data_IF_291051160324
#
_entry.id   IF_291051160324
#
_cell.length_a   1.000
_cell.length_b   1.000
_cell.length_c   1.000
_cell.angle_alpha   90.00
_cell.angle_beta   90.00
_cell.angle_gamma   90.00
#
_symmetry.space_group_name_H-M   'P 1'
#
loop_
_entity.id
_entity.type
_entity.pdbx_description
1 polymer ?
#
# COMPACT_ATOMS: atom_id res chain seq x y z
N UNK A 1 5.14 20.73 8.09
CA UNK A 1 4.70 19.41 8.18
C UNK A 1 4.43 19.50 6.63
N UNK A 2 5.22 18.05 5.77
CA UNK A 2 4.94 17.72 4.42
C UNK A 2 3.55 17.51 3.72
N UNK A 3 3.12 17.80 2.56
CA UNK A 3 1.84 17.71 2.40
C UNK A 3 1.54 16.34 2.19
N UNK A 4 0.59 15.47 2.28
CA UNK A 4 0.86 13.77 2.00
C UNK A 4 0.48 13.75 0.52
N UNK A 5 1.52 12.91 -0.55
CA UNK A 5 1.41 12.57 -2.15
C UNK A 5 -0.07 11.84 -2.42
N UNK A 6 -1.24 12.64 -3.31
CA UNK A 6 -1.80 11.51 -3.51
C UNK A 6 -1.40 10.59 -4.24
N UNK A 7 -2.15 9.45 -3.76
CA UNK A 7 -2.40 8.16 -4.61
C UNK A 7 -3.49 7.65 -5.55
N UNK A 8 -4.11 8.43 -5.96
CA UNK A 8 -5.30 8.44 -7.07
C UNK A 8 -4.34 7.56 -8.10
N UNK A 9 -3.12 8.11 -8.71
CA UNK A 9 -2.57 7.47 -9.99
C UNK A 9 -2.07 6.54 -9.47
N UNK A 10 -1.43 5.93 -8.12
CA UNK A 10 -0.50 4.59 -7.64
C UNK A 10 -1.60 3.37 -7.52
N UNK A 11 -2.44 3.63 -6.75
CA UNK A 11 -3.80 2.25 -6.04
C UNK A 11 -4.21 1.46 -7.57
N UNK A 12 -4.18 0.54 -7.57
CA UNK A 12 -4.50 -0.44 -8.19
C UNK A 12 -5.85 -0.47 -8.61
N UNK A 13 -6.46 -1.68 -9.02
CA UNK A 13 -7.54 -2.06 -9.43
C UNK A 13 -8.13 -2.77 -7.81
N UNK A 14 -9.23 -2.88 -7.82
CA UNK A 14 -10.27 -3.44 -6.84
C UNK A 14 -10.47 -5.07 -6.94
N UNK A 15 -10.40 -5.46 -6.36
CA UNK A 15 -10.67 -7.26 -6.10
C UNK A 15 -11.08 -7.59 -5.31
N UNK A 16 -11.72 -9.02 -5.26
CA UNK A 16 -12.22 -9.68 -3.91
C UNK A 16 -11.04 -9.94 -2.85
N UNK A 17 -10.97 -9.86 -1.78
CA UNK A 17 -10.16 -10.31 -0.87
C UNK A 17 -10.52 -10.06 0.70
N UNK A 18 -10.33 -11.06 1.48
CA UNK A 18 -10.83 -10.95 3.29
C UNK A 18 -9.54 -9.72 3.40
N UNK A 19 -10.87 -8.91 4.33
CA UNK A 19 -10.02 -7.46 4.96
C UNK A 19 -10.27 -8.19 6.41
N UNK A 20 -9.02 -7.31 6.92
CA UNK A 20 -8.80 -7.93 8.76
C UNK A 20 -8.74 -6.22 9.05
N UNK A 21 -9.20 -6.23 10.27
CA UNK A 21 -9.35 -4.80 10.60
C UNK A 21 -7.91 -4.01 11.24
N UNK A 22 -7.37 -2.59 10.69
CA UNK A 22 -6.56 -1.97 10.75
C UNK A 22 -6.22 -1.17 11.47
N UNK A 23 -5.14 -0.94 12.29
CA UNK A 23 -4.61 0.12 12.58
C UNK A 23 -3.66 1.07 13.34
N UNK A 24 -3.73 2.13 13.60
CA UNK A 24 -2.34 2.99 13.68
C UNK A 24 -1.64 2.07 13.63
N UNK A 25 -0.57 2.03 13.57
CA UNK A 25 0.72 1.39 13.83
C UNK A 25 1.22 -0.11 12.95
N UNK A 26 -0.10 -0.45 12.29
CA UNK A 26 0.21 -1.55 11.45
C UNK A 26 1.00 -1.60 10.49
N UNK A 27 1.72 -2.79 9.92
CA UNK A 27 2.38 -3.17 8.80
C UNK A 27 1.22 -3.85 7.91
N UNK A 28 1.26 -2.78 6.92
CA UNK A 28 0.32 -3.43 5.65
C UNK A 28 1.04 -3.20 4.35
N UNK A 29 0.09 -3.71 3.13
CA UNK A 29 0.30 -3.69 1.72
C UNK A 29 -0.47 -2.54 1.04
N UNK A 30 0.12 -1.57 0.60
CA UNK A 30 -0.69 -0.83 -0.20
C UNK A 30 -0.63 -1.32 -1.81
N UNK A 31 -1.64 -1.20 -1.77
CA UNK A 31 -2.39 -2.17 -3.69
C UNK A 31 -2.14 -1.14 -4.63
N UNK A 32 -0.85 -1.30 -4.79
CA UNK A 32 -0.69 -0.57 -6.54
C UNK A 32 -0.76 -1.43 -8.00
N UNK A 33 -0.50 -0.27 -8.32
CA UNK A 33 -0.42 -0.97 -10.47
C UNK A 33 0.58 -1.11 -10.11
N UNK A 34 1.51 -0.92 -9.56
CA UNK A 34 3.38 -1.27 -9.50
C UNK A 34 3.59 -2.40 -8.53
N UNK A 35 2.15 -2.79 -7.86
CA UNK A 35 2.40 -4.04 -7.30
C UNK A 35 1.74 -3.90 -5.44
N UNK A 36 2.43 -5.37 -4.52
CA UNK A 36 2.17 -4.46 -3.21
C UNK A 36 3.53 -3.78 -2.55
N UNK A 37 3.00 -2.72 -1.80
CA UNK A 37 3.95 -1.70 -1.06
C UNK A 37 3.95 -1.74 0.00
N UNK A 38 5.32 -2.19 1.22
CA UNK A 38 4.83 -2.29 2.43
C UNK A 38 4.79 -0.70 2.99
N UNK A 39 3.85 -0.63 3.77
CA UNK A 39 3.47 0.78 4.36
C UNK A 39 3.59 0.19 6.13
N UNK A 40 3.67 1.55 6.69
CA UNK A 40 3.01 1.64 8.40
C UNK A 40 1.87 2.58 8.33
N UNK A 41 0.80 2.32 9.12
CA UNK A 41 -0.06 2.97 9.00
C UNK A 41 -0.03 4.06 10.17
N UNK A 42 -0.25 5.47 9.66
CA UNK A 42 -0.25 6.64 10.64
C UNK A 42 -1.23 7.41 10.57
N UNK A 43 -2.18 7.50 10.23
CA UNK A 43 -3.65 7.63 10.61
C UNK A 43 -4.25 6.67 9.49
N UNK A 44 -6.06 7.05 10.23
CA UNK A 44 -6.96 6.28 9.73
C UNK A 44 -8.11 7.52 9.75
N UNK A 45 -9.18 7.33 8.75
CA UNK A 45 -10.32 7.99 8.61
C UNK A 45 -11.54 7.09 8.54
N UNK A 46 -12.49 7.05 8.12
CA UNK A 46 -13.85 6.42 7.48
C UNK A 46 -13.74 5.63 5.91
N UNK A 47 -12.90 6.61 5.40
CA UNK A 47 -12.73 6.37 3.70
C UNK A 47 -11.33 6.43 3.69
N UNK A 48 -10.61 7.38 4.15
CA UNK A 48 -9.07 6.89 3.60
C UNK A 48 -8.12 6.41 5.03
N UNK A 49 -6.24 6.12 4.59
CA UNK A 49 -5.58 5.67 5.61
C UNK A 49 -4.45 6.36 5.06
N UNK A 50 -3.81 7.30 5.79
CA UNK A 50 -2.42 7.52 5.94
C UNK A 50 -1.62 6.61 6.53
N UNK A 51 -0.54 6.48 5.29
CA UNK A 51 0.55 5.94 5.61
C UNK A 51 1.87 6.02 5.14
N UNK A 52 2.97 5.47 5.98
CA UNK A 52 4.61 6.13 5.41
C UNK A 52 4.68 4.77 4.98
N UNK A 53 5.61 5.01 3.53
CA UNK A 53 6.33 3.59 2.48
C UNK A 53 7.48 3.28 3.43
N UNK A 54 7.37 2.19 3.46
CA UNK A 54 9.09 1.55 3.75
C UNK A 54 9.81 1.30 2.49
N UNK A 55 9.56 1.32 1.09
CA UNK A 55 10.29 1.14 0.06
C UNK A 55 9.75 2.21 -0.71
N UNK A 56 10.28 2.13 -1.79
CA UNK A 56 10.14 2.92 -3.14
C UNK A 56 8.90 2.72 -4.26
N UNK A 57 8.05 3.06 -4.50
CA UNK A 57 7.19 2.61 -5.77
C UNK A 57 7.95 3.19 -6.75
N UNK A 58 8.21 2.38 -7.88
CA UNK A 58 8.77 2.72 -8.95
C UNK A 58 7.80 1.93 -10.38
N UNK A 59 7.86 2.94 -11.45
CA UNK A 59 7.71 2.40 -12.61
C UNK A 59 8.24 1.35 -13.51
N UNK A 60 7.46 0.27 -14.44
CA UNK A 60 8.32 -0.44 -15.18
C UNK A 60 9.54 0.11 -15.60
N UNK A 61 9.63 1.19 -15.83
CA UNK A 61 10.98 1.72 -16.20
C UNK A 61 12.22 2.44 -15.38
N UNK A 62 11.57 1.98 -13.87
CA UNK A 62 12.84 2.24 -13.07
C UNK A 62 12.67 3.64 -12.34
N UNK A 63 11.71 4.75 -13.05
CA UNK A 63 11.25 5.69 -12.59
C UNK A 63 10.57 5.83 -11.21
N UNK A 64 11.35 6.56 -9.93
CA UNK A 64 10.37 6.55 -8.68
C UNK A 64 9.57 7.27 -8.36
N UNK A 65 8.32 6.70 -8.48
CA UNK A 65 7.11 7.76 -8.06
C UNK A 65 6.84 8.22 -6.82
N UNK A 66 7.04 7.38 -5.95
CA UNK A 66 6.61 7.82 -4.80
C UNK A 66 8.37 7.11 -4.20
N UNK A 67 8.86 7.79 -3.49
CA UNK A 67 10.05 7.23 -2.62
C UNK A 67 9.84 7.17 -1.01
N UNK A 68 10.85 6.01 -0.64
CA UNK A 68 10.94 6.05 0.55
C UNK A 68 10.43 6.32 1.50
N UNK A 69 9.70 6.01 3.25
CA UNK A 69 9.66 7.54 3.70
C UNK A 69 8.70 8.46 3.22
N UNK A 70 7.96 8.62 2.26
CA UNK A 70 6.88 9.03 1.77
C UNK A 70 5.58 8.98 2.53
N UNK A 71 4.97 9.97 2.86
CA UNK A 71 3.66 9.74 3.39
C UNK A 71 2.70 9.72 2.46
N UNK A 72 1.80 8.55 2.35
CA UNK A 72 0.56 8.79 1.07
C UNK A 72 -0.80 8.82 1.96
N UNK A 73 -1.70 8.97 1.65
CA UNK A 73 -3.04 8.70 1.55
C UNK A 73 -3.76 8.02 0.87
N UNK A 74 -4.31 6.88 0.84
CA UNK A 74 -5.07 5.85 0.07
C UNK A 74 -6.47 5.44 0.46
N UNK A 75 -6.98 5.14 0.02
CA UNK A 75 -8.50 4.62 0.25
C UNK A 75 -8.22 3.59 1.08
N UNK A 76 -8.94 3.06 2.00
CA UNK A 76 -8.83 2.14 2.93
C UNK A 76 -9.09 0.82 2.29
N UNK A 77 -10.14 1.03 0.61
CA UNK A 77 -9.99 -0.10 0.22
C UNK A 77 -8.54 -0.67 -0.80
N UNK A 78 -7.57 0.18 -0.69
CA UNK A 78 -6.41 -0.31 -1.04
C UNK A 78 -5.54 -0.61 0.01
N UNK A 79 -5.56 -0.56 0.86
CA UNK A 79 -5.07 -1.70 2.35
C UNK A 79 -5.11 -2.99 2.38
N UNK A 80 -4.35 -3.46 2.17
CA UNK A 80 -3.87 -4.99 2.21
C UNK A 80 -3.45 -5.59 3.95
N UNK A 81 -3.32 -6.63 4.17
CA UNK A 81 -2.91 -7.14 4.91
C UNK A 81 -1.16 -7.39 4.46
N UNK A 82 -0.36 -7.22 5.08
CA UNK A 82 1.27 -7.11 5.15
C UNK A 82 1.74 -7.96 3.99
N UNK A 83 0.75 -9.65 4.36
CA UNK A 83 1.23 -10.76 3.84
C UNK A 83 0.98 -10.58 2.04
N UNK A 84 0.69 -9.71 1.49
CA UNK A 84 0.45 -9.26 0.30
C UNK A 84 2.26 -8.78 -0.58
N UNK A 85 2.67 -7.93 0.46
CA UNK A 85 4.32 -7.97 -0.01
C UNK A 85 4.97 -8.53 0.52
N UNK A 86 4.90 -9.29 1.05
CA UNK A 86 5.94 -10.66 1.54
C UNK A 86 6.19 -11.74 0.41
N UNK A 87 5.23 -11.42 -0.57
CA UNK A 87 5.19 -13.18 -1.55
C UNK A 87 6.10 -12.40 -2.55
N UNK A 88 7.15 -11.60 -2.46
CA UNK A 88 8.40 -11.99 -3.31
C UNK A 88 9.51 -12.98 -3.05
N UNK A 89 8.77 -13.92 -1.74
CA UNK A 89 9.55 -14.95 -1.93
C UNK A 89 8.91 -16.20 -2.46
N UNK A 90 9.23 -16.63 -3.78
CA UNK A 90 8.02 -17.39 -5.00
C UNK A 90 7.84 -18.67 -4.58
N UNK A 91 6.90 -18.41 -4.21
CA UNK A 91 5.85 -20.22 -4.56
C UNK A 91 4.22 -19.38 -4.93
N UNK A 92 3.57 -20.38 -5.84
CA UNK A 92 2.09 -19.92 -5.88
C UNK A 92 1.47 -20.16 -4.75
N UNK A 93 1.14 -19.54 -4.36
CA UNK A 93 -0.64 -19.77 -3.57
C UNK A 93 -1.47 -18.83 -4.50
N UNK A 94 -2.32 -19.47 -5.13
CA UNK A 94 -3.57 -19.25 -5.32
C UNK A 94 -4.78 -19.26 -4.13
N UNK A 95 -4.99 -17.96 -3.81
CA UNK A 95 -5.73 -17.57 -2.40
C UNK A 95 -7.05 -17.23 -3.17
N UNK A 96 -8.02 -18.29 -2.66
CA UNK A 96 -9.30 -17.86 -3.18
C UNK A 96 -10.18 -17.38 -2.77
#
# INVERSE_FOLDING_TARGET
FKKPASTDDLVGEDFNTEREETEIGDLVALNTRYGYILAIVVGLDSIDTTCVLLESVEDESGLTLAAENTLVVANRLSILSSRFADSDIGQGEVRH
#
